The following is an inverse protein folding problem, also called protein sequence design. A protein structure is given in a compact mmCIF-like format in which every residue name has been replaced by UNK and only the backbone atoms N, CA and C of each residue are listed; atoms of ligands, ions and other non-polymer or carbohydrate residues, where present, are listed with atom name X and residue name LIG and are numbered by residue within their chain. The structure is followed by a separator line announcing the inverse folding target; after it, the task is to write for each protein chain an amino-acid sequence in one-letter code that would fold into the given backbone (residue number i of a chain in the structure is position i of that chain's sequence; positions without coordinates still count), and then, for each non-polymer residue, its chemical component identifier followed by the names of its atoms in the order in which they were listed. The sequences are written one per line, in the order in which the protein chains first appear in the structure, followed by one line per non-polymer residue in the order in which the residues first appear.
data_IF_175090430682
#
_entry.id   IF_175090430682
#
_cell.length_a   1.000
_cell.length_b   1.000
_cell.length_c   1.000
_cell.angle_alpha   90.00
_cell.angle_beta   90.00
_cell.angle_gamma   90.00
#
_symmetry.space_group_name_H-M   'P 1'
#
loop_
_entity.id
_entity.type
_entity.pdbx_description
1 polymer ?
#
# COMPACT_ATOMS: atom_id res chain seq x y z
N UNK A 1 -21.44 23.67 -32.28
CA UNK A 1 -22.20 24.45 -30.74
C UNK A 1 -20.13 24.77 -30.11
N UNK A 2 -20.14 25.88 -30.11
CA UNK A 2 -18.88 26.22 -30.20
C UNK A 2 -18.47 26.06 -28.48
N UNK A 3 -17.45 25.46 -28.08
CA UNK A 3 -16.91 25.29 -26.84
C UNK A 3 -16.72 26.21 -25.81
N UNK A 4 -17.57 26.18 -24.69
CA UNK A 4 -17.82 27.66 -23.36
C UNK A 4 -15.92 27.86 -23.44
N UNK A 5 -15.92 29.57 -23.17
CA UNK A 5 -14.94 29.30 -22.84
C UNK A 5 -13.97 29.17 -21.78
N UNK A 6 -14.74 28.59 -20.37
CA UNK A 6 -14.15 28.00 -19.42
C UNK A 6 -13.98 27.15 -19.52
N UNK A 7 -14.65 25.79 -20.82
CA UNK A 7 -13.82 24.50 -21.43
C UNK A 7 -12.78 24.75 -22.09
N UNK A 8 -12.48 25.65 -22.63
CA UNK A 8 -10.93 25.71 -23.60
C UNK A 8 -10.24 26.48 -22.27
N UNK A 9 -10.10 26.82 -21.60
CA UNK A 9 -9.31 27.39 -20.72
C UNK A 9 -9.00 25.99 -20.15
N UNK A 10 -10.01 25.56 -19.12
CA UNK A 10 -9.42 24.15 -18.31
C UNK A 10 -8.43 23.16 -19.54
N UNK A 11 -8.86 23.08 -20.23
CA UNK A 11 -8.01 22.15 -21.74
C UNK A 11 -6.58 22.75 -21.73
N UNK A 12 -6.31 23.68 -21.78
CA UNK A 12 -5.08 24.56 -21.68
C UNK A 12 -4.35 24.16 -20.65
N UNK A 13 -5.04 24.30 -19.60
CA UNK A 13 -4.04 24.13 -18.16
C UNK A 13 -3.93 23.07 -17.98
N UNK A 14 -4.94 21.97 -18.04
CA UNK A 14 -4.49 20.28 -18.07
C UNK A 14 -3.35 20.19 -19.06
N UNK A 15 -3.45 20.37 -20.08
CA UNK A 15 -2.30 20.30 -21.27
C UNK A 15 -0.73 20.68 -20.45
N UNK A 16 -0.85 22.10 -20.02
CA UNK A 16 0.69 22.68 -19.60
C UNK A 16 0.93 21.67 -17.94
N UNK A 17 -0.30 21.65 -17.48
CA UNK A 17 0.36 20.54 -16.11
C UNK A 17 0.87 19.36 -17.07
N UNK A 18 0.44 18.63 -18.25
CA UNK A 18 1.32 17.41 -18.52
C UNK A 18 2.35 17.86 -19.03
N UNK A 19 2.89 18.55 -19.51
CA UNK A 19 4.26 18.88 -19.30
C UNK A 19 5.32 19.11 -18.30
N UNK A 20 4.13 20.10 -17.54
CA UNK A 20 5.21 20.18 -15.82
C UNK A 20 5.84 18.85 -15.11
N UNK A 21 4.52 17.76 -15.29
CA UNK A 21 4.24 16.75 -14.75
C UNK A 21 5.71 15.65 -15.21
N UNK A 22 5.29 16.07 -16.90
CA UNK A 22 6.63 15.17 -17.88
C UNK A 22 7.74 15.60 -17.05
N UNK A 23 8.23 16.99 -17.02
CA UNK A 23 9.57 17.36 -17.01
C UNK A 23 10.24 17.08 -15.38
N UNK A 24 8.96 16.79 -14.87
CA UNK A 24 9.30 16.90 -12.70
C UNK A 24 9.42 15.86 -12.06
N UNK A 25 7.87 15.22 -12.42
CA UNK A 25 7.88 13.55 -11.66
C UNK A 25 7.67 12.54 -12.71
N UNK A 26 7.47 12.59 -14.04
CA UNK A 26 7.73 11.20 -14.79
C UNK A 26 8.45 10.49 -14.63
N UNK A 27 9.99 10.15 -14.16
CA UNK A 27 10.70 9.48 -13.96
C UNK A 27 10.94 9.09 -12.49
N UNK A 28 10.21 9.91 -11.68
CA UNK A 28 9.78 9.70 -10.57
C UNK A 28 8.95 8.22 -10.50
N UNK A 29 7.43 8.70 -11.16
CA UNK A 29 6.20 8.28 -11.34
C UNK A 29 6.98 6.87 -12.20
N UNK A 30 7.55 6.97 -12.93
CA UNK A 30 7.55 5.29 -13.54
C UNK A 30 8.63 4.67 -12.89
N UNK A 31 9.91 5.21 -12.33
CA UNK A 31 10.03 4.13 -11.09
C UNK A 31 9.82 3.90 -9.93
N UNK A 32 8.61 4.55 -9.68
CA UNK A 32 7.50 3.81 -8.32
C UNK A 32 6.62 2.99 -9.30
N UNK A 33 6.18 3.28 -10.24
CA UNK A 33 5.29 2.55 -11.03
C UNK A 33 6.23 1.02 -11.24
N UNK A 34 7.48 0.95 -11.53
CA UNK A 34 8.14 -0.36 -11.97
C UNK A 34 8.69 -0.91 -10.32
N UNK A 35 8.87 -0.41 -9.21
CA UNK A 35 8.84 -1.09 -8.05
C UNK A 35 7.30 -1.24 -7.32
N UNK A 36 6.17 -0.98 -7.62
CA UNK A 36 4.68 -1.26 -7.23
C UNK A 36 4.59 -2.45 -8.43
N UNK A 37 4.79 -2.64 -9.70
CA UNK A 37 4.68 -3.62 -10.56
C UNK A 37 5.77 -4.92 -9.49
N UNK A 38 6.62 -5.19 -9.47
CA UNK A 38 7.53 -5.89 -8.72
C UNK A 38 6.96 -6.00 -7.27
N UNK A 39 6.60 -5.32 -6.54
CA UNK A 39 5.99 -5.92 -4.89
C UNK A 39 4.85 -6.63 -5.55
N UNK A 40 4.15 -6.51 -6.54
CA UNK A 40 2.94 -7.08 -7.28
C UNK A 40 3.17 -8.66 -7.53
N UNK A 41 4.24 -8.72 -8.10
CA UNK A 41 5.00 -9.72 -8.47
C UNK A 41 5.28 -10.79 -7.30
N UNK A 42 5.94 -9.80 -6.68
CA UNK A 42 6.35 -11.14 -5.40
C UNK A 42 5.37 -11.36 -4.01
N UNK A 43 4.51 -10.75 -4.35
CA UNK A 43 3.82 -11.44 -3.65
C UNK A 43 2.72 -12.68 -3.80
N UNK A 44 3.10 -12.99 -5.26
CA UNK A 44 3.03 -14.51 -5.39
C UNK A 44 4.28 -15.37 -5.33
N UNK A 45 5.18 -14.93 -4.68
CA UNK A 45 6.18 -15.59 -4.38
C UNK A 45 6.71 -16.06 -3.18
N UNK A 46 6.01 -15.87 -2.23
CA UNK A 46 6.49 -16.21 -0.56
C UNK A 46 7.22 -15.59 -0.26
N UNK A 47 8.50 -14.73 -0.70
CA UNK A 47 9.36 -14.56 -0.71
C UNK A 47 9.36 -13.67 0.51
N UNK A 48 10.53 -14.05 1.89
CA UNK A 48 10.77 -13.35 2.83
C UNK A 48 11.50 -12.31 3.00
N UNK A 49 10.98 -11.19 3.25
CA UNK A 49 12.00 -9.71 3.42
C UNK A 49 12.70 -9.71 4.71
N UNK A 50 13.60 -9.01 4.86
CA UNK A 50 14.59 -8.62 5.94
C UNK A 50 13.95 -7.84 6.48
N UNK A 51 13.26 -7.66 7.62
CA UNK A 51 12.95 -6.62 8.56
C UNK A 51 13.43 -6.57 9.66
N UNK A 52 14.37 -4.95 9.93
CA UNK A 52 14.76 -5.20 11.62
C UNK A 52 16.20 -6.09 11.08
N UNK A 53 16.56 -6.75 10.31
CA UNK A 53 17.65 -7.89 10.37
C UNK A 53 16.92 -9.24 10.73
N UNK A 54 15.82 -9.02 10.44
CA UNK A 54 15.15 -10.45 10.70
C UNK A 54 14.72 -10.99 9.26
N UNK A 55 14.82 -11.89 8.95
CA UNK A 55 13.97 -12.59 7.75
C UNK A 55 12.39 -12.61 8.25
N UNK A 56 11.33 -12.33 7.52
CA UNK A 56 10.10 -12.05 7.42
C UNK A 56 9.63 -12.65 7.23
N UNK A 57 8.57 -13.92 6.99
CA UNK A 57 7.64 -14.47 5.85
C UNK A 57 7.08 -13.37 5.85
N UNK A 58 6.14 -13.64 4.92
CA UNK A 58 4.93 -12.79 4.38
C UNK A 58 3.62 -12.80 5.29
N UNK A 59 2.64 -11.66 5.91
CA UNK A 59 1.56 -12.08 6.92
C UNK A 59 0.67 -12.49 6.16
N UNK A 60 -0.31 -13.12 7.28
CA UNK A 60 -1.28 -13.97 6.67
C UNK A 60 -2.58 -13.30 7.39
N UNK A 61 -4.00 -13.72 6.69
CA UNK A 61 -5.17 -13.13 7.24
C UNK A 61 -5.10 -14.26 9.20
N UNK A 62 -4.34 -15.29 9.12
CA UNK A 62 -4.38 -15.78 10.28
C UNK A 62 -3.70 -15.27 11.13
N UNK A 63 -2.44 -14.88 10.89
CA UNK A 63 -1.93 -13.67 11.74
C UNK A 63 -2.23 -12.49 12.10
N UNK A 64 -3.05 -11.98 11.41
CA UNK A 64 -3.52 -10.40 11.54
C UNK A 64 -4.47 -10.87 12.32
N UNK A 65 -4.95 -11.78 12.99
CA UNK A 65 -6.10 -12.06 13.68
C UNK A 65 -5.41 -12.24 14.82
N UNK A 66 -4.52 -12.96 15.16
CA UNK A 66 -3.26 -13.61 16.55
C UNK A 66 -2.97 -11.72 17.17
N UNK A 67 -2.45 -10.94 16.05
CA UNK A 67 -2.03 -9.48 16.18
C UNK A 67 -3.03 -8.58 16.73
N UNK A 68 -4.66 -8.70 16.16
CA UNK A 68 -5.36 -8.21 16.62
C UNK A 68 -5.94 -8.81 17.59
N UNK A 69 -6.17 -9.70 18.24
CA UNK A 69 -6.68 -10.54 19.52
C UNK A 69 -5.65 -9.95 20.87
N UNK A 70 -3.96 -9.40 20.34
CA UNK A 70 -3.14 -8.87 21.44
C UNK A 70 -3.36 -7.44 21.22
N UNK A 71 -4.30 -6.96 20.48
CA UNK A 71 -4.61 -5.34 20.27
C UNK A 71 -3.11 -4.84 19.94
N UNK A 72 -2.62 -4.80 18.88
CA UNK A 72 -1.36 -4.23 18.42
C UNK A 72 -1.28 -3.34 17.55
N UNK A 73 -0.44 -2.37 18.02
CA UNK A 73 -0.85 -0.57 17.72
C UNK A 73 -0.24 -0.59 16.51
N UNK A 74 -0.17 -1.39 15.42
CA UNK A 74 0.16 -1.47 14.21
C UNK A 74 -1.04 -1.83 13.43
N UNK A 75 -1.89 -2.64 14.10
CA UNK A 75 -3.10 -3.16 13.36
C UNK A 75 -4.32 -2.71 13.72
N UNK A 76 -4.50 -2.21 14.87
CA UNK A 76 -5.54 -1.42 15.74
C UNK A 76 -5.15 -0.35 15.72
N UNK A 77 -4.31 0.33 15.69
CA UNK A 77 -4.85 1.87 16.66
C UNK A 77 -3.07 3.03 15.54
N UNK A 78 -2.70 3.52 16.28
CA UNK A 78 -1.20 4.45 15.64
C UNK A 78 0.02 3.27 16.13
N UNK A 79 0.83 3.13 14.66
CA UNK A 79 2.01 2.40 15.26
C UNK A 79 3.31 3.50 16.16
N UNK A 80 2.94 4.68 16.31
CA UNK A 80 3.79 5.77 17.36
C UNK A 80 3.34 5.05 18.65
N UNK A 81 2.47 4.52 18.94
CA UNK A 81 2.30 4.11 20.50
C UNK A 81 2.68 2.72 20.55
N UNK A 82 3.24 2.29 19.74
CA UNK A 82 3.64 0.61 19.79
C UNK A 82 4.69 0.38 20.78
N UNK A 83 4.92 -0.17 21.99
CA UNK A 83 5.33 -0.23 22.87
C UNK A 83 6.47 -1.67 22.41
N UNK A 84 7.90 -1.36 22.72
CA UNK A 84 8.69 -2.67 22.04
C UNK A 84 8.56 -4.02 22.08
N UNK A 85 7.36 -4.27 22.87
CA UNK A 85 6.70 -5.95 23.06
C UNK A 85 5.90 -5.78 22.13
N UNK A 86 5.03 -5.00 21.39
CA UNK A 86 4.49 -5.25 20.49
C UNK A 86 5.34 -5.93 19.25
N UNK A 87 6.69 -4.98 18.99
CA UNK A 87 7.48 -5.74 17.71
C UNK A 87 8.23 -6.71 18.29
N UNK A 88 8.35 -7.10 19.20
CA UNK A 88 9.10 -8.70 19.65
C UNK A 88 8.28 -9.30 19.37
N UNK A 89 6.56 -9.24 19.75
CA UNK A 89 5.66 -10.12 19.30
C UNK A 89 5.03 -10.32 17.62
N UNK A 90 5.48 -9.25 16.87
CA UNK A 90 5.40 -9.11 15.53
C UNK A 90 6.56 -10.13 14.76
N UNK A 91 7.69 -9.68 15.05
CA UNK A 91 8.83 -10.53 14.55
C UNK A 91 8.65 -11.76 14.72
N UNK A 92 8.41 -12.00 16.15
CA UNK A 92 8.46 -13.60 16.85
C UNK A 92 7.48 -14.53 15.90
N UNK A 93 6.08 -13.62 15.52
CA UNK A 93 5.18 -14.46 15.00
C UNK A 93 5.53 -14.64 13.45
N UNK A 94 6.44 -13.90 12.98
CA UNK A 94 6.53 -13.69 11.24
C UNK A 94 7.71 -14.50 10.95
N UNK A 95 8.88 -14.51 11.95
CA UNK A 95 10.14 -15.54 11.40
C UNK A 95 9.88 -16.49 10.54
N UNK A 96 10.24 -16.76 9.90
CA UNK A 96 10.89 -17.76 8.81
C UNK A 96 11.02 -19.17 9.79
N UNK A 97 12.08 -19.23 10.26
CA UNK A 97 12.35 -20.43 11.17
C UNK A 97 11.09 -20.72 12.19
N UNK A 98 10.52 -22.10 12.37
CA UNK A 98 9.36 -22.64 12.99
C UNK A 98 9.54 -21.95 14.69
N UNK A 99 8.27 -21.17 14.83
CA UNK A 99 8.73 -21.07 15.96
C UNK A 99 8.39 -22.27 16.70
N UNK A 100 8.99 -22.25 17.57
CA UNK A 100 8.95 -23.48 18.94
C UNK A 100 7.60 -22.95 19.43
N UNK A 101 6.69 -23.87 19.14
CA UNK A 101 5.11 -24.09 19.29
C UNK A 101 5.03 -22.74 20.24
N UNK A 102 4.16 -21.81 20.01
CA UNK A 102 4.05 -20.29 20.06
C UNK A 102 3.75 -20.19 21.75
N UNK A 103 3.01 -21.05 22.78
CA UNK A 103 3.48 -21.78 24.20
C UNK A 103 5.04 -22.22 24.79
N UNK A 104 6.03 -21.86 23.88
CA UNK A 104 7.05 -22.84 24.21
C UNK A 104 7.58 -21.18 24.99
N UNK A 105 7.37 -21.00 25.91
CA UNK A 105 7.64 -19.59 26.92
C UNK A 105 9.38 -19.18 26.98
N UNK A 106 10.04 -20.50 26.94
CA UNK A 106 11.39 -20.06 27.01
C UNK A 106 12.36 -19.52 26.01
N UNK A 107 11.32 -20.20 24.36
CA UNK A 107 12.37 -19.39 23.33
C UNK A 107 11.87 -18.12 22.92
N UNK A 108 10.44 -18.00 23.27
CA UNK A 108 10.18 -16.57 22.91
C UNK A 108 10.45 -15.67 23.95
N UNK A 109 11.15 -16.52 25.32
CA UNK A 109 11.95 -15.04 26.12
C UNK A 109 13.00 -14.97 26.44
N UNK A 110 13.56 -16.03 25.45
CA UNK A 110 15.38 -16.31 25.01
C UNK A 110 15.27 -14.70 24.02
N UNK A 111 14.41 -15.54 22.68
CA UNK A 111 14.26 -14.33 21.55
C UNK A 111 13.97 -12.93 22.16
N UNK A 112 12.69 -12.42 23.37
CA UNK A 112 12.44 -11.55 23.66
C UNK A 112 14.03 -10.82 24.36
N UNK A 113 14.29 -11.80 25.12
CA UNK A 113 15.53 -10.74 25.90
C UNK A 113 17.14 -10.75 25.00
N UNK A 114 17.03 -10.87 23.66
CA UNK A 114 18.10 -11.01 22.87
C UNK A 114 17.70 -9.30 21.74
N UNK A 115 16.37 -9.57 21.78
CA UNK A 115 16.01 -7.98 20.93
C UNK A 115 15.98 -7.10 21.73
N UNK A 116 15.97 -7.00 22.92
CA UNK A 116 15.93 -6.23 24.14
C UNK A 116 17.39 -5.99 24.90
N UNK A 117 18.03 -6.66 24.41
CA UNK A 117 19.17 -6.67 24.38
C UNK A 117 19.77 -6.06 23.20
N UNK A 118 19.37 -6.06 22.45
CA UNK A 118 19.71 -5.37 20.95
C UNK A 118 19.37 -3.64 20.81
N UNK A 119 18.30 -3.41 21.49
CA UNK A 119 17.32 -2.39 21.83
C UNK A 119 17.37 -1.49 22.86
N UNK A 120 18.82 -1.66 23.66
CA UNK A 120 19.22 -1.02 24.30
C UNK A 120 19.61 0.07 23.80
N UNK A 121 20.16 0.02 22.45
CA UNK A 121 20.11 1.53 22.33
C UNK A 121 18.90 2.07 21.61
N UNK A 122 18.61 3.33 21.54
CA UNK A 122 17.38 3.79 21.63
C UNK A 122 17.13 4.34 20.23
N UNK A 123 18.11 4.21 19.65
CA UNK A 123 18.11 5.33 18.07
C UNK A 123 17.52 3.75 17.11
N UNK A 124 18.45 2.45 17.50
CA UNK A 124 17.91 1.46 16.69
C UNK A 124 16.60 0.33 16.99
N UNK A 125 16.14 1.20 18.54
CA UNK A 125 14.78 0.66 18.46
C UNK A 125 13.65 1.59 17.41
N UNK A 126 14.35 2.65 17.24
CA UNK A 126 13.58 3.69 16.44
C UNK A 126 13.67 3.03 15.13
N UNK A 127 14.50 2.82 14.43
CA UNK A 127 15.13 2.19 12.91
C UNK A 127 13.92 1.21 13.16
N UNK A 128 14.46 0.23 13.89
CA UNK A 128 13.48 -1.03 13.63
C UNK A 128 12.03 -1.10 13.67
N UNK A 129 11.74 0.08 14.68
CA UNK A 129 10.25 0.41 14.70
C UNK A 129 9.35 1.31 13.12
N UNK A 130 10.17 2.20 12.85
CA UNK A 130 9.91 2.83 11.35
C UNK A 130 10.04 1.53 10.40
N UNK A 131 11.31 0.83 10.08
CA UNK A 131 11.16 -0.43 9.19
C UNK A 131 9.74 -1.02 9.07
N UNK A 132 9.53 -1.42 9.99
CA UNK A 132 8.56 -2.23 10.14
C UNK A 132 6.97 -1.78 10.01
N UNK A 133 6.97 -0.58 10.19
CA UNK A 133 5.92 0.51 10.02
C UNK A 133 5.40 0.55 8.58
N UNK A 134 7.00 0.77 7.87
CA UNK A 134 6.95 0.73 6.56
C UNK A 134 6.35 -0.25 5.96
N UNK A 135 6.66 -1.55 5.99
CA UNK A 135 6.61 -2.70 6.21
C UNK A 135 5.12 -3.07 5.63
N UNK A 136 4.65 -2.55 7.10
CA UNK A 136 2.92 -2.67 7.13
C UNK A 136 2.43 -2.39 5.97
N UNK A 137 2.67 -1.09 6.06
CA UNK A 137 1.97 0.27 5.43
C UNK A 137 2.24 -0.52 3.36
N UNK A 138 3.15 -1.00 3.64
CA UNK A 138 3.57 -2.06 1.70
C UNK A 138 2.56 -2.90 1.96
N UNK A 139 2.43 -3.59 2.73
CA UNK A 139 0.96 -4.57 2.61
C UNK A 139 0.07 -4.31 2.31
N UNK A 140 -0.67 -3.06 3.24
CA UNK A 140 -1.95 -3.07 3.03
C UNK A 140 -1.92 -1.81 1.75
N UNK A 141 -0.61 -1.33 1.55
CA UNK A 141 -1.33 -0.44 -0.13
C UNK A 141 -1.96 -0.81 -0.87
N UNK A 142 -2.43 -1.97 -1.28
CA UNK A 142 -3.60 -2.56 -2.40
C UNK A 142 -4.70 -3.26 -1.70
N UNK A 143 -4.57 -2.94 -0.15
CA UNK A 143 -5.81 -3.03 0.66
C UNK A 143 -7.15 -2.38 0.57
N UNK A 144 -6.72 -1.28 -0.45
CA UNK A 144 -7.90 0.05 -0.67
C UNK A 144 -8.76 0.48 0.80
N UNK A 145 -8.22 0.15 2.08
CA UNK A 145 -8.85 0.46 3.36
C UNK A 145 -8.69 1.78 3.76
N UNK A 146 -6.72 2.33 3.40
CA UNK A 146 -6.99 3.86 3.54
C UNK A 146 -7.44 5.18 2.59
N UNK A 147 -8.39 4.08 1.94
CA UNK A 147 -8.78 5.73 1.26
C UNK A 147 -10.77 5.58 1.31
N UNK A 148 -10.70 6.47 2.27
CA UNK A 148 -12.43 6.72 2.19
C UNK A 148 -13.28 6.59 1.10
N UNK A 149 -13.42 5.87 0.64
CA UNK A 149 -14.70 5.99 -0.36
C UNK A 149 -16.14 6.64 0.24
N UNK A 150 -16.67 7.67 0.34
CA UNK A 150 -17.32 8.24 1.30
C UNK A 150 -18.71 7.42 0.85
N UNK A 151 -19.02 6.66 0.17
CA UNK A 151 -20.14 6.31 -0.49
C UNK A 151 -20.31 4.58 -0.69
N UNK A 152 -19.21 4.22 -0.12
CA UNK A 152 -19.27 2.70 0.30
C UNK A 152 -20.46 2.46 1.86
N UNK A 153 -21.04 1.34 1.69
CA UNK A 153 -21.96 1.19 3.21
C UNK A 153 -21.01 0.61 4.29
N UNK A 154 -20.52 1.44 5.12
CA UNK A 154 -19.57 1.37 5.96
C UNK A 154 -20.16 -0.47 6.76
N UNK A 155 -18.94 -1.46 6.09
CA UNK A 155 -19.24 -2.99 7.03
C UNK A 155 -20.02 -2.74 8.28
N UNK A 156 -21.29 -3.47 8.40
CA UNK A 156 -22.18 -3.43 9.80
C UNK A 156 -21.13 -3.94 10.92
N UNK A 157 -20.97 -3.06 12.18
CA UNK A 157 -20.21 -2.89 13.03
C UNK A 157 -19.69 -4.30 13.58
N UNK A 158 -20.70 -5.06 13.34
CA UNK A 158 -20.84 -6.85 14.19
C UNK A 158 -19.77 -7.61 12.80
N UNK A 159 -19.82 -6.61 11.86
CA UNK A 159 -18.38 -7.92 11.32
C UNK A 159 -17.04 -7.46 11.26
N UNK A 160 -15.60 -8.65 11.51
CA UNK A 160 -14.48 -7.97 11.48
C UNK A 160 -13.95 -8.23 10.03
N UNK A 161 -13.19 -7.08 10.16
CA UNK A 161 -12.56 -6.26 8.56
C UNK A 161 -11.98 -7.62 7.60
N UNK A 162 -11.48 -8.76 8.25
CA UNK A 162 -11.37 -10.06 7.37
C UNK A 162 -12.24 -10.97 6.85
N UNK A 163 -13.53 -10.12 6.92
CA UNK A 163 -14.69 -10.82 6.85
C UNK A 163 -14.92 -10.40 5.36
N UNK A 164 -14.62 -9.29 5.32
CA UNK A 164 -14.89 -8.38 4.11
C UNK A 164 -13.90 -8.65 3.03
N UNK A 165 -12.59 -9.11 2.98
CA UNK A 165 -11.63 -9.82 2.31
C UNK A 165 -11.97 -11.16 2.05
N UNK A 166 -11.96 -11.79 3.08
CA UNK A 166 -11.83 -13.35 2.91
C UNK A 166 -13.39 -13.75 2.72
N UNK A 167 -14.39 -13.40 2.57
CA UNK A 167 -15.84 -13.92 2.23
C UNK A 167 -15.84 -13.76 0.82
N UNK A 168 -15.52 -12.70 0.23
CA UNK A 168 -15.92 -12.34 -1.21
C UNK A 168 -14.65 -13.73 -1.80
N UNK A 169 -13.90 -13.48 -1.84
CA UNK A 169 -12.44 -14.42 -2.35
C UNK A 169 -13.01 -16.00 -2.06
N UNK A 170 -13.94 -16.19 -0.91
CA UNK A 170 -13.72 -17.80 -0.72
C UNK A 170 -14.99 -17.74 -1.92
N UNK A 171 -16.06 -16.92 -2.21
CA UNK A 171 -16.83 -17.66 -3.23
C UNK A 171 -16.28 -17.65 -4.38
N UNK A 172 -15.28 -16.85 -4.72
CA UNK A 172 -15.24 -16.39 -6.15
C UNK A 172 -14.08 -17.66 -6.82
N UNK A 173 -12.97 -17.77 -5.60
CA UNK A 173 -11.94 -18.85 -5.52
C UNK A 173 -11.96 -20.40 -4.75
N UNK A 174 -12.98 -20.42 -4.03
CA UNK A 174 -13.23 -21.57 -2.93
C UNK A 174 -12.50 -21.27 -2.08
N UNK A 175 -12.32 -21.97 -0.75
CA UNK A 175 -12.12 -22.41 0.07
C UNK A 175 -10.30 -22.16 0.34
N UNK A 176 -9.60 -22.68 -0.91
CA UNK A 176 -7.54 -22.97 -0.76
C UNK A 176 -6.99 -21.43 -2.17
N UNK A 177 -6.47 -21.21 -2.32
CA UNK A 177 -5.75 -20.36 -2.65
C UNK A 177 -5.18 -20.95 -3.92
N UNK A 178 -5.66 -20.38 -5.44
CA UNK A 178 -5.15 -21.37 -6.21
C UNK A 178 -3.68 -21.22 -6.65
N UNK A 179 -2.98 -20.39 -6.24
CA UNK A 179 -1.53 -20.32 -6.10
C UNK A 179 -0.76 -21.38 -5.23
N UNK A 180 -1.24 -21.52 -4.55
CA UNK A 180 -0.35 -22.77 -3.36
C UNK A 180 -1.18 -23.68 -2.95
N UNK A 181 -2.74 -23.80 -3.25
CA UNK A 181 -3.07 -24.97 -2.32
C UNK A 181 -3.69 -25.30 -1.00
N UNK A 182 -3.17 -23.75 -0.37
CA UNK A 182 -3.29 -23.75 1.27
C UNK A 182 -5.15 -23.10 1.37
N UNK A 183 -5.14 -23.15 2.48
CA UNK A 183 -6.57 -22.28 2.98
C UNK A 183 -6.52 -21.00 2.81
N UNK A 184 -7.09 -20.06 2.35
CA UNK A 184 -7.20 -18.68 2.18
C UNK A 184 -6.96 -18.06 3.60
N UNK A 185 -7.19 -18.47 4.40
CA UNK A 185 -6.73 -17.72 6.03
C UNK A 185 -5.47 -17.30 5.76
N UNK A 186 -4.34 -18.79 5.60
CA UNK A 186 -3.18 -19.33 5.52
C UNK A 186 -2.38 -18.21 4.38
N UNK A 187 -3.03 -17.56 3.65
CA UNK A 187 -2.19 -17.34 2.02
C UNK A 187 -2.07 -15.95 2.62
N UNK A 188 -0.62 -15.06 1.92
CA UNK A 188 -0.29 -13.72 2.18
C UNK A 188 -1.08 -12.82 2.04
N UNK A 189 -1.19 -12.10 2.84
CA UNK A 189 -2.66 -10.68 2.81
C UNK A 189 -1.95 -10.00 1.56
N UNK A 190 -0.83 -9.46 0.95
CA UNK A 190 -0.42 -8.81 -0.14
C UNK A 190 -1.38 -9.58 -1.20
N UNK A 191 -1.11 -10.82 -1.25
CA UNK A 191 -1.63 -11.70 -2.39
C UNK A 191 -3.48 -11.71 -2.70
N UNK A 192 -3.93 -11.53 -0.92
CA UNK A 192 -5.39 -11.80 -1.18
C UNK A 192 -6.22 -10.66 -1.70
N UNK A 193 -4.87 -9.49 -1.29
CA UNK A 193 -5.68 -8.15 -1.94
C UNK A 193 -5.53 -8.02 -3.36
N UNK A 194 -4.55 -8.15 -3.83
CA UNK A 194 -4.35 -8.69 -5.32
C UNK A 194 -5.29 -9.06 -5.78
N UNK A 195 -6.03 -10.30 -5.25
CA UNK A 195 -7.34 -11.09 -5.49
C UNK A 195 -8.28 -10.18 -5.59
N UNK A 196 -8.35 -9.79 -4.70
CA UNK A 196 -9.71 -8.85 -4.26
C UNK A 196 -9.81 -7.59 -5.42
N UNK A 197 -9.10 -6.98 -5.47
CA UNK A 197 -8.68 -5.89 -7.19
C UNK A 197 -9.20 -6.38 -8.00
N UNK A 198 -8.51 -7.85 -8.51
CA UNK A 198 -8.77 -8.37 -9.61
C UNK A 198 -10.61 -8.77 -9.85
N UNK A 199 -10.83 -8.78 -8.84
CA UNK A 199 -12.72 -9.28 -9.04
C UNK A 199 -13.03 -7.96 -9.03
N UNK A 200 -12.67 -7.13 -8.30
CA UNK A 200 -13.60 -5.66 -7.94
C UNK A 200 -13.40 -5.08 -9.39
N UNK A 201 -11.92 -5.16 -9.75
CA UNK A 201 -12.35 -4.52 -11.37
C UNK A 201 -12.70 -5.15 -12.42
N UNK A 202 -12.77 -6.67 -12.43
CA UNK A 202 -14.15 -7.34 -13.33
C UNK A 202 -15.16 -7.35 -12.96
N UNK A 203 -15.84 -6.67 -11.55
CA UNK A 203 -17.12 -6.55 -10.82
C UNK A 203 -17.68 -5.30 -11.82
N UNK A 204 -16.68 -4.06 -11.37
CA UNK A 204 -16.70 -2.76 -11.84
C UNK A 204 -16.72 -2.36 -13.44
N UNK A 205 -16.17 -3.52 -14.17
CA UNK A 205 -15.77 -3.56 -15.45
C UNK A 205 -14.92 -1.83 -15.79
N UNK A 206 -15.42 -0.54 -16.60
CA UNK A 206 -14.53 0.07 -17.49
C UNK A 206 -15.01 1.37 -16.07
N UNK A 207 -16.00 0.88 -14.98
CA UNK A 207 -15.95 2.12 -14.09
C UNK A 207 -14.56 1.61 -12.59
N UNK A 208 -13.74 0.70 -13.02
CA UNK A 208 -13.14 0.24 -11.80
C UNK A 208 -12.17 1.28 -11.74
N UNK A 209 -11.73 2.23 -10.70
CA UNK A 209 -10.79 3.34 -10.30
C UNK A 209 -9.56 2.28 -9.46
N UNK A 210 -8.53 1.96 -10.22
CA UNK A 210 -7.53 1.46 -9.02
C UNK A 210 -6.85 2.83 -8.59
N UNK A 211 -6.91 2.55 -7.27
CA UNK A 211 -5.78 3.56 -6.80
C UNK A 211 -4.86 2.77 -6.51
N UNK A 212 -3.98 3.12 -6.97
CA UNK A 212 -2.11 3.04 -6.81
C UNK A 212 -1.46 3.85 -5.74
N UNK A 213 -0.70 3.37 -5.04
CA UNK A 213 0.54 4.00 -4.09
C UNK A 213 1.26 4.77 -5.50
N UNK A 214 1.72 4.69 -6.51
CA UNK A 214 2.11 5.42 -7.44
C UNK A 214 1.30 7.24 -7.77
N UNK A 215 -0.31 7.05 -7.70
CA UNK A 215 -1.15 7.91 -7.60
C UNK A 215 -0.86 9.00 -6.31
N UNK A 216 -0.11 8.62 -5.65
CA UNK A 216 0.16 9.52 -5.07
C UNK A 216 0.90 11.04 -4.86
N UNK A 217 2.28 10.52 -5.69
CA UNK A 217 3.14 11.70 -6.71
C UNK A 217 2.08 12.26 -7.68
N UNK A 218 0.99 12.07 -8.26
CA UNK A 218 0.13 12.73 -9.06
C UNK A 218 -0.53 13.63 -8.20
N UNK A 219 -1.27 13.32 -6.69
CA UNK A 219 -1.41 14.12 -5.94
C UNK A 219 -0.74 15.14 -5.31
N UNK A 220 0.80 14.71 -5.43
CA UNK A 220 1.60 15.61 -4.93
C UNK A 220 2.20 16.36 -5.99
N UNK A 221 2.27 16.28 -6.97
CA UNK A 221 2.77 16.86 -8.67
C UNK A 221 1.73 18.37 -8.65
N UNK A 222 0.04 17.46 -8.29
CA UNK A 222 -1.43 18.72 -8.71
C UNK A 222 -1.53 19.28 -7.20
N UNK A 223 -0.63 19.08 -6.30
CA UNK A 223 -0.75 20.14 -5.32
C UNK A 223 0.79 21.28 -5.43
N UNK A 224 1.72 20.90 -6.05
CA UNK A 224 2.55 21.62 -6.26
C UNK A 224 2.23 22.65 -7.15
N UNK A 225 2.29 22.26 -8.60
CA UNK A 225 1.17 22.72 -9.80
C UNK A 225 0.01 24.08 -8.85
N UNK A 226 -0.72 23.43 -8.71
CA UNK A 226 -1.58 24.46 -7.48
C UNK A 226 -1.23 25.48 -6.56
N UNK A 227 -0.56 25.05 -6.42
CA UNK A 227 0.36 26.14 -5.03
C UNK A 227 1.23 27.08 -6.09
N UNK A 228 1.67 26.76 -7.32
CA UNK A 228 2.89 27.16 -7.86
C UNK A 228 2.55 28.76 -8.51
N UNK A 229 2.81 29.82 -8.20
CA UNK A 229 2.53 31.40 -8.48
C UNK A 229 2.29 31.48 -9.86
N UNK A 230 1.64 32.09 -10.87
CA UNK A 230 1.47 32.46 -11.82
C UNK A 230 2.34 32.35 -12.83
N UNK A 231 3.05 33.42 -12.53
CA UNK A 231 4.66 33.51 -12.74
C UNK A 231 5.57 32.57 -13.11
N UNK A 232 5.48 31.59 -12.30
CA UNK A 232 6.06 30.03 -12.34
C UNK A 232 5.51 28.82 -13.58
N UNK A 233 3.85 29.54 -13.71
CA UNK A 233 3.23 28.41 -14.51
C UNK A 233 3.16 29.26 -16.09
N UNK A 234 3.10 30.55 -16.46
CA UNK A 234 3.20 30.68 -17.53
C UNK A 234 3.93 30.46 -18.55
N UNK A 235 5.56 29.60 -18.35
CA UNK A 235 6.49 29.11 -19.15
C UNK A 235 5.52 27.90 -19.84
N UNK A 236 4.74 26.78 -19.07
CA UNK A 236 4.61 25.57 -19.41
C UNK A 236 3.18 26.22 -20.49
N UNK A 237 2.55 27.16 -19.70
CA UNK A 237 1.28 27.59 -20.43
C UNK A 237 1.73 28.08 -22.42
N UNK A 238 2.70 28.52 -21.99
CA UNK A 238 3.89 28.87 -23.35
C UNK A 238 4.21 27.93 -23.80
N UNK A 239 4.79 26.67 -23.41
CA UNK A 239 5.07 25.67 -24.22
C UNK A 239 3.79 24.86 -24.75
N UNK A 240 2.74 24.60 -24.01
CA UNK A 240 1.39 24.08 -24.71
C UNK A 240 1.18 24.95 -25.95
N UNK A 241 1.28 26.31 -25.70
CA UNK A 241 0.14 26.86 -26.81
C UNK A 241 1.28 26.95 -28.15
N UNK A 242 2.63 26.71 -28.02
CA UNK A 242 3.84 26.83 -28.88
C UNK A 242 3.33 25.30 -29.36
N UNK A 243 3.20 24.33 -28.75
CA UNK A 243 3.17 22.71 -29.40
C UNK A 243 2.36 22.46 -30.15
N UNK A 244 0.89 23.56 -30.02
CA UNK A 244 -0.30 23.10 -30.59
C UNK A 244 -0.35 24.46 -31.79
N UNK A 245 0.62 25.12 -31.78
CA UNK A 245 0.76 26.31 -32.85
C UNK A 245 1.63 25.35 -34.39
N UNK A 246 2.24 24.42 -33.74
CA UNK A 246 2.97 23.45 -34.88
C UNK A 246 2.33 22.68 -35.45
N UNK A 247 1.40 21.92 -34.64
CA UNK A 247 0.70 21.21 -35.22
C UNK A 247 -0.27 21.23 -36.17
N UNK A 248 -0.58 22.76 -35.81
CA UNK A 248 -1.69 23.27 -37.04
C UNK A 248 -1.59 23.67 -38.06
N UNK A 249 -0.19 23.66 -38.14
CA UNK A 249 0.41 23.88 -39.44
C UNK A 249 0.98 23.00 -40.35
N UNK A 250 -0.33 23.31 -41.65
CA UNK A 250 -0.41 21.62 -42.86
C UNK A 250 1.37 21.84 -43.72
#
# INVERSE_FOLDING_TARGET
MAPSRLRRFYFHAMHAFDYYFAEHYAAAFAAEREAESARRAEAFLDIARPIAGISLRPLTAHDLLVLDGFRSPFVCGDAADAAPDHLIAILWLLRLEPPPRFFSGLAYRRHAARLRFRWLDPERLLEDHAALKLWFDDIFADSGLTQSTPSAPRAPLSTHFLAGLLAPLAVELGAFDPATGKPLIESPLCRLFQYLKTLESRKQGSDYINFTPSDRLKGEALNAWNNMPPEEKAPWLVRHAQAHSQEAAP
#
